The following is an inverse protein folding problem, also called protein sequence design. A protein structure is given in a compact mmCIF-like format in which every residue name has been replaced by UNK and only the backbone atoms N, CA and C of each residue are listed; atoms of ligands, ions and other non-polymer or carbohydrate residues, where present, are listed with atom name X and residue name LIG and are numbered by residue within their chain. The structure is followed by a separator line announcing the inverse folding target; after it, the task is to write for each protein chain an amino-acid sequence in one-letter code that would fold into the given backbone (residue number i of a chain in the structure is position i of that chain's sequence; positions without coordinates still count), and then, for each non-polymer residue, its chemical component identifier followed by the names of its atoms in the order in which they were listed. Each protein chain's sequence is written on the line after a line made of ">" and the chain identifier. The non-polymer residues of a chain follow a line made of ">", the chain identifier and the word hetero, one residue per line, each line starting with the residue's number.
data_IF_016895708986
#
_entry.id   IF_016895708986
#
_cell.length_a   1.000
_cell.length_b   1.000
_cell.length_c   1.000
_cell.angle_alpha   90.00
_cell.angle_beta   90.00
_cell.angle_gamma   90.00
#
_symmetry.space_group_name_H-M   'P 1'
#
loop_
_entity.id
_entity.type
_entity.pdbx_description
1 polymer ?
#
# COMPACT_ATOMS: atom_id res chain seq x y z
N UNK A 1 -7.94 -9.28 30.47
CA UNK A 1 -6.80 -8.90 29.95
C UNK A 1 -7.14 -9.43 28.22
N UNK A 2 -6.83 -8.47 27.36
CA UNK A 2 -6.74 -8.62 26.08
C UNK A 2 -5.85 -9.76 25.83
N UNK A 3 -6.26 -11.04 25.16
CA UNK A 3 -5.37 -12.17 24.37
C UNK A 3 -4.77 -11.04 23.19
N UNK A 4 -3.41 -10.92 22.95
CA UNK A 4 -2.61 -10.48 21.87
C UNK A 4 -3.03 -11.06 21.14
N UNK A 5 -4.29 -10.54 19.87
CA UNK A 5 -3.63 -11.80 18.57
C UNK A 5 -2.55 -11.19 17.83
N UNK A 6 -2.39 -12.45 18.08
CA UNK A 6 -1.01 -12.88 17.47
C UNK A 6 -0.57 -12.11 16.27
N UNK A 7 0.32 -11.43 15.83
CA UNK A 7 0.37 -10.71 14.80
C UNK A 7 0.72 -11.93 13.52
N UNK A 8 0.09 -12.30 12.68
CA UNK A 8 0.06 -13.57 12.06
C UNK A 8 1.22 -13.07 10.78
N UNK A 9 1.11 -12.31 10.38
CA UNK A 9 1.85 -11.75 9.08
C UNK A 9 2.03 -10.52 9.01
N UNK A 10 3.29 -9.47 8.33
CA UNK A 10 3.54 -9.01 8.25
C UNK A 10 3.92 -8.31 6.36
N UNK A 11 3.50 -7.36 6.06
CA UNK A 11 3.39 -6.76 4.61
C UNK A 11 4.31 -5.93 4.35
N UNK A 12 5.23 -6.18 2.93
CA UNK A 12 5.88 -4.72 2.06
C UNK A 12 4.90 -4.04 1.09
N UNK A 13 4.83 -2.60 1.59
CA UNK A 13 3.55 -2.70 0.63
C UNK A 13 4.38 -1.27 -0.05
N UNK A 14 5.08 -1.60 -1.66
CA UNK A 14 5.25 -0.35 -2.34
C UNK A 14 4.46 0.49 -3.44
N UNK A 15 4.62 1.35 -2.53
CA UNK A 15 4.02 2.53 -3.47
C UNK A 15 4.50 3.43 -4.81
N UNK A 16 4.11 3.62 -6.17
CA UNK A 16 4.92 3.85 -7.12
C UNK A 16 3.88 5.26 -7.52
N UNK A 17 4.73 6.55 -7.29
CA UNK A 17 3.69 7.94 -7.46
C UNK A 17 4.28 8.38 -9.25
N UNK A 18 2.91 9.54 -9.75
CA UNK A 18 3.35 9.76 -10.65
C UNK A 18 2.63 11.16 -10.72
N UNK A 19 3.33 12.50 -10.72
CA UNK A 19 2.53 13.92 -10.96
C UNK A 19 2.79 14.18 -12.18
N UNK A 20 1.59 14.10 -12.68
CA UNK A 20 1.05 14.95 -13.90
C UNK A 20 1.47 16.69 -13.29
N UNK A 21 1.95 16.86 -14.20
CA UNK A 21 2.22 18.58 -13.86
C UNK A 21 0.75 19.60 -14.62
N UNK A 22 0.39 18.80 -15.59
CA UNK A 22 -0.07 19.87 -16.74
C UNK A 22 -1.19 20.16 -16.00
N UNK A 23 -2.12 18.72 -15.04
CA UNK A 23 -3.15 19.17 -14.55
C UNK A 23 -2.95 19.05 -13.10
N UNK A 24 -1.90 18.49 -12.22
CA UNK A 24 -1.80 18.75 -10.91
C UNK A 24 -2.11 17.23 -10.62
N UNK A 25 -2.26 16.80 -11.20
CA UNK A 25 -3.00 15.45 -10.73
C UNK A 25 -1.63 14.35 -9.81
N UNK A 26 -1.65 13.49 -8.88
CA UNK A 26 -1.12 12.48 -8.74
C UNK A 26 -1.77 11.10 -9.08
N UNK A 27 -1.12 10.37 -9.87
CA UNK A 27 -1.17 9.09 -10.08
C UNK A 27 -0.56 7.75 -9.04
N UNK A 28 -0.98 6.59 -8.64
CA UNK A 28 -0.16 5.70 -7.74
C UNK A 28 -0.57 4.47 -8.46
N UNK A 29 0.69 3.14 -7.95
CA UNK A 29 0.43 2.15 -8.01
C UNK A 29 0.90 1.80 -6.73
N UNK A 30 0.39 0.24 -6.37
CA UNK A 30 1.08 -0.60 -5.48
C UNK A 30 1.38 -1.90 -5.70
N UNK A 31 2.35 -2.27 -5.03
CA UNK A 31 2.38 -4.07 -5.14
C UNK A 31 2.41 -4.42 -3.57
N UNK A 32 2.19 -5.20 -3.32
CA UNK A 32 2.01 -6.09 -1.98
C UNK A 32 3.09 -7.23 -1.55
N UNK A 33 3.76 -7.47 -0.81
CA UNK A 33 4.41 -8.54 -0.68
C UNK A 33 4.67 -9.09 0.89
N UNK A 34 4.43 -10.14 0.85
CA UNK A 34 4.73 -11.19 2.32
C UNK A 34 5.82 -11.35 2.61
N UNK A 35 6.30 -10.55 4.07
CA UNK A 35 7.67 -10.51 4.71
C UNK A 35 7.83 -12.35 5.39
N UNK A 36 7.44 -12.79 5.62
CA UNK A 36 7.13 -14.31 5.36
C UNK A 36 7.83 -15.22 4.44
N UNK A 37 7.59 -14.82 3.15
CA UNK A 37 7.64 -15.96 1.86
C UNK A 37 7.98 -15.41 1.15
N UNK A 38 8.29 -14.19 1.18
CA UNK A 38 8.78 -13.01 -0.20
C UNK A 38 7.64 -12.94 -1.19
N UNK A 39 6.36 -13.61 -0.78
CA UNK A 39 6.02 -13.37 -2.17
C UNK A 39 5.17 -12.25 -2.20
N UNK A 40 4.74 -12.06 -3.30
CA UNK A 40 4.05 -10.86 -4.26
C UNK A 40 2.75 -11.27 -4.25
N UNK A 41 1.54 -11.01 -3.86
CA UNK A 41 0.36 -11.22 -3.24
C UNK A 41 -1.37 -10.01 -4.41
N UNK A 42 -0.35 -9.25 -4.23
CA UNK A 42 -0.63 -8.03 -5.30
C UNK A 42 -0.10 -7.22 -6.04
N UNK A 43 -0.30 -6.72 -7.56
CA UNK A 43 -0.45 -5.97 -8.43
C UNK A 43 -1.08 -4.63 -8.97
N UNK A 44 -1.15 -3.46 -8.45
CA UNK A 44 -1.91 -3.21 -9.04
C UNK A 44 -2.14 -3.54 -10.38
N UNK A 45 -3.34 -3.15 -11.32
CA UNK A 45 -3.42 -3.56 -12.87
C UNK A 45 -3.60 -2.46 -13.40
N UNK A 46 -3.91 -1.21 -13.09
CA UNK A 46 -4.41 0.16 -13.30
C UNK A 46 -3.48 1.60 -12.82
N UNK A 47 -3.32 2.28 -13.01
CA UNK A 47 -3.42 3.57 -12.53
C UNK A 47 -4.28 3.99 -11.31
N UNK A 48 -4.24 4.37 -10.51
CA UNK A 48 -4.98 4.78 -9.54
C UNK A 48 -4.79 6.35 -9.27
N UNK A 49 -6.18 7.50 -8.97
CA UNK A 49 -5.97 8.27 -8.97
C UNK A 49 -5.84 8.40 -7.86
N UNK A 50 -4.86 9.51 -7.12
CA UNK A 50 -4.17 9.73 -4.89
C UNK A 50 -3.23 10.52 -5.06
N UNK A 51 -3.22 11.53 -3.82
CA UNK A 51 -1.93 12.27 -3.18
C UNK A 51 -1.60 11.35 -2.09
N UNK A 52 -0.84 11.85 -2.05
CA UNK A 52 0.10 11.95 -0.75
C UNK A 52 0.03 10.42 -0.57
N UNK A 53 -0.18 10.27 0.95
CA UNK A 53 -0.36 8.75 1.38
C UNK A 53 -1.42 7.83 0.94
N UNK A 54 -2.39 8.34 -0.28
CA UNK A 54 -3.74 7.22 -0.63
C UNK A 54 -3.34 6.12 -0.94
N UNK A 55 -1.80 5.68 -1.49
CA UNK A 55 -0.85 4.69 -1.63
C UNK A 55 -1.30 3.43 -0.86
N UNK A 56 -1.28 4.09 0.52
CA UNK A 56 -1.57 3.06 1.74
C UNK A 56 -2.79 2.40 2.21
N UNK A 57 -3.66 3.69 1.87
CA UNK A 57 -5.27 3.24 1.33
C UNK A 57 -5.57 2.20 0.98
N UNK A 58 -5.09 2.29 -0.75
CA UNK A 58 -5.52 1.58 -1.48
C UNK A 58 -4.90 0.13 -0.72
N UNK A 59 -4.06 0.15 -0.72
CA UNK A 59 -3.31 -1.54 -0.41
C UNK A 59 -3.49 -1.49 0.79
N UNK A 60 -4.13 -1.07 1.82
CA UNK A 60 -5.11 -1.96 3.52
C UNK A 60 -6.53 -2.35 2.43
N UNK A 61 -6.99 -1.34 1.38
CA UNK A 61 -8.36 -2.35 0.53
C UNK A 61 -7.97 -3.52 -0.04
N UNK A 62 -7.36 -3.15 -0.79
CA UNK A 62 -6.60 -4.51 -1.29
C UNK A 62 -6.45 -5.70 -0.11
N UNK A 63 -5.90 -5.46 0.99
CA UNK A 63 -5.39 -6.53 1.69
C UNK A 63 -6.70 -6.91 2.74
N UNK A 64 -8.24 -6.05 2.77
CA UNK A 64 -9.01 -6.33 3.15
C UNK A 64 -9.30 -7.18 2.09
N UNK A 65 -9.70 -6.87 0.92
CA UNK A 65 -10.21 -7.64 -0.08
C UNK A 65 -9.75 -9.15 -0.37
N UNK A 66 -8.59 -9.10 0.04
CA UNK A 66 -7.50 -10.68 0.22
C UNK A 66 -8.22 -11.30 1.45
N UNK A 67 -8.43 -11.00 2.18
CA UNK A 67 -9.19 -11.38 3.42
C UNK A 67 -7.90 -11.46 4.87
N UNK A 68 -6.86 -10.80 3.92
CA UNK A 68 -5.33 -10.80 4.98
C UNK A 68 -5.32 -9.73 6.11
N UNK A 69 -6.32 -8.80 6.01
CA UNK A 69 -6.53 -8.10 7.18
C UNK A 69 -7.68 -7.99 7.29
N UNK A 70 -8.47 -7.43 8.93
CA UNK A 70 -9.94 -6.66 8.95
C UNK A 70 -10.06 -5.21 8.76
N UNK A 71 -11.35 -5.34 8.30
CA UNK A 71 -11.98 -3.75 8.14
C UNK A 71 -11.02 -2.82 9.27
N UNK A 72 -11.94 -3.57 10.48
CA UNK A 72 -11.94 -2.56 11.90
C UNK A 72 -10.39 -2.61 11.89
N UNK A 73 -9.19 -2.47 11.42
CA UNK A 73 -8.08 -2.26 11.76
C UNK A 73 -7.30 -1.45 10.94
N UNK A 74 -8.22 -0.60 10.02
CA UNK A 74 -7.78 0.65 9.28
C UNK A 74 -7.30 1.76 10.32
N UNK A 75 -8.59 2.12 11.19
CA UNK A 75 -7.74 3.42 12.08
C UNK A 75 -6.94 2.61 12.59
N UNK A 76 -6.43 1.79 13.03
CA UNK A 76 -5.58 1.15 14.48
C UNK A 76 -3.84 1.59 14.06
N UNK A 77 -3.20 2.69 14.63
CA UNK A 77 -1.82 2.91 14.20
C UNK A 77 -1.22 2.68 14.90
N UNK A 78 -1.24 1.65 15.67
CA UNK A 78 0.10 0.91 16.49
C UNK A 78 -0.25 -0.62 15.48
N UNK A 79 -1.73 -1.47 15.25
CA UNK A 79 -1.55 -2.74 14.63
C UNK A 79 -0.33 -2.16 13.09
N UNK A 80 -1.08 -0.89 12.28
CA UNK A 80 -0.81 -0.57 11.30
C UNK A 80 1.17 -0.38 11.50
N UNK A 81 1.64 -0.03 12.45
CA UNK A 81 3.34 0.23 12.62
C UNK A 81 4.27 -1.23 12.52
N UNK A 82 3.17 -1.93 13.37
CA UNK A 82 3.90 -3.27 13.32
C UNK A 82 3.80 -4.31 12.08
N UNK A 83 2.44 -4.13 11.56
CA UNK A 83 2.05 -4.52 10.32
C UNK A 83 2.42 -4.13 8.70
N UNK A 84 2.96 -3.81 8.29
CA UNK A 84 3.16 -2.37 7.48
C UNK A 84 4.47 -2.13 7.38
N UNK A 85 5.15 -2.05 6.35
CA UNK A 85 6.41 -1.84 5.80
C UNK A 85 6.50 -1.36 4.60
N UNK A 86 6.09 0.21 4.69
CA UNK A 86 6.11 1.07 3.23
C UNK A 86 7.04 1.62 2.86
N UNK A 87 7.11 1.36 1.11
CA UNK A 87 8.12 2.32 0.47
C UNK A 87 6.91 2.97 -0.64
N UNK A 88 7.93 4.07 -1.25
CA UNK A 88 6.91 4.77 -2.16
C UNK A 88 8.33 5.74 -3.17
N UNK A 89 8.12 5.50 -4.12
CA UNK A 89 8.81 5.78 -4.93
C UNK A 89 8.35 7.02 -6.29
N UNK A 90 8.68 8.13 -5.67
CA UNK A 90 7.78 9.14 -6.85
C UNK A 90 9.01 9.19 -8.19
N UNK A 91 7.75 9.05 -9.46
CA UNK A 91 9.02 8.72 -10.29
C UNK A 91 8.77 9.77 -11.19
N UNK A 92 9.43 10.46 -11.54
CA UNK A 92 9.51 11.68 -12.56
C UNK A 92 9.28 10.91 -14.04
N UNK A 93 8.42 11.37 -14.78
CA UNK A 93 8.18 11.06 -16.11
C UNK A 93 9.69 11.04 -16.56
N UNK A 94 10.32 10.40 -17.37
CA UNK A 94 11.08 11.04 -18.33
C UNK A 94 10.44 11.74 -19.35
N UNK A 95 10.87 12.77 -19.77
CA UNK A 95 10.27 13.38 -21.11
C UNK A 95 10.22 12.47 -21.90
N UNK A 96 9.12 11.94 -22.42
CA UNK A 96 9.26 11.25 -24.15
C UNK A 96 9.51 12.03 -25.03
N UNK A 97 10.76 12.21 -25.66
CA UNK A 97 11.22 13.08 -26.94
C UNK A 97 10.27 12.97 -28.03
#
# INVERSE_FOLDING_TARGET
>A
MKEKEEIKEKYIIHGRRWFDKINGNTYHVISITTTSDSKKIYSSPNMEYGYGDHYRQTAYKELVRLGRVKKEDENNHDLNRERFIYFCSDVQRKKDL
#
